data_IF_738641645827
#
_entry.id   IF_738641645827
#
_cell.length_a   1.000
_cell.length_b   1.000
_cell.length_c   1.000
_cell.angle_alpha   90.00
_cell.angle_beta   90.00
_cell.angle_gamma   90.00
#
_symmetry.space_group_name_H-M   'P 1'
#
loop_
_entity.id
_entity.type
_entity.pdbx_description
1 polymer ?
#
# COMPACT_ATOMS: atom_id res chain seq x y z
N UNK A 1 17.30 35.75 9.45
CA UNK A 1 15.70 36.68 9.64
C UNK A 1 15.11 35.32 10.27
N UNK A 2 13.64 36.10 11.05
CA UNK A 2 12.93 35.09 12.14
C UNK A 2 11.29 34.92 11.75
N UNK A 3 11.09 33.68 11.37
CA UNK A 3 9.90 33.54 11.07
C UNK A 3 8.83 33.72 12.08
N UNK A 4 7.82 35.17 11.87
CA UNK A 4 7.11 35.30 12.60
C UNK A 4 5.60 35.39 12.46
N UNK A 5 4.85 34.08 11.60
CA UNK A 5 3.81 33.57 11.25
C UNK A 5 3.83 32.36 12.84
N UNK A 6 2.97 32.77 12.75
CA UNK A 6 2.54 31.00 14.53
C UNK A 6 2.25 30.44 13.38
N UNK A 7 2.39 28.76 14.14
CA UNK A 7 1.27 27.96 13.22
C UNK A 7 0.30 27.66 14.27
N UNK A 8 -0.89 27.13 13.17
CA UNK A 8 -2.38 26.53 14.22
C UNK A 8 -1.43 25.61 15.22
N UNK A 9 -2.25 25.82 16.51
CA UNK A 9 -2.74 24.70 17.59
C UNK A 9 -3.36 24.24 17.94
N UNK A 10 -2.96 22.85 17.48
CA UNK A 10 -3.98 21.68 18.04
C UNK A 10 -4.52 21.31 19.40
N UNK A 11 -5.75 21.13 19.41
CA UNK A 11 -6.72 20.55 20.93
C UNK A 11 -6.91 18.81 20.56
N UNK A 12 -6.68 17.99 20.81
CA UNK A 12 -7.86 16.80 20.99
C UNK A 12 -8.99 17.39 21.88
N UNK A 13 -10.44 16.90 21.40
CA UNK A 13 -11.46 16.91 21.88
C UNK A 13 -11.40 15.38 22.54
N UNK A 14 -12.19 15.12 23.73
CA UNK A 14 -12.66 14.01 24.23
C UNK A 14 -14.15 13.70 23.73
N UNK A 15 -14.10 12.98 23.19
CA UNK A 15 -15.84 12.44 22.60
C UNK A 15 -16.40 11.58 23.15
N UNK A 16 -17.55 11.79 23.81
CA UNK A 16 -18.61 10.82 24.05
C UNK A 16 -19.56 9.99 23.20
N UNK A 17 -20.25 11.28 22.29
CA UNK A 17 -20.79 10.07 20.95
C UNK A 17 -20.05 11.11 19.57
N UNK A 18 -18.83 9.61 19.68
CA UNK A 18 -18.09 9.74 18.66
C UNK A 18 -18.19 9.44 16.86
N UNK A 19 -19.64 9.36 16.92
CA UNK A 19 -20.19 9.13 15.76
C UNK A 19 -20.93 10.03 15.11
N UNK A 20 -22.02 10.76 16.12
CA UNK A 20 -22.52 11.88 16.33
C UNK A 20 -21.72 13.07 15.95
N UNK A 21 -20.17 13.32 17.22
CA UNK A 21 -19.85 14.55 17.28
C UNK A 21 -18.87 15.03 15.88
N UNK A 22 -18.15 13.41 14.93
CA UNK A 22 -17.68 13.50 14.01
C UNK A 22 -18.56 14.21 12.87
N UNK A 23 -19.61 14.06 12.91
CA UNK A 23 -21.05 14.87 11.90
C UNK A 23 -20.99 15.98 12.53
N UNK A 24 -21.01 16.87 13.27
CA UNK A 24 -20.87 17.82 13.71
C UNK A 24 -20.14 19.02 13.18
N UNK A 25 -20.33 20.36 13.09
CA UNK A 25 -18.90 21.31 12.47
C UNK A 25 -18.65 21.44 13.83
N UNK A 26 -16.82 21.49 13.75
CA UNK A 26 -16.32 21.98 15.19
C UNK A 26 -16.30 23.54 14.75
N UNK A 27 -16.52 24.59 15.08
CA UNK A 27 -16.39 25.91 15.11
C UNK A 27 -14.99 26.40 15.78
N UNK A 28 -14.55 27.55 14.95
CA UNK A 28 -13.17 28.12 15.77
C UNK A 28 -13.12 28.72 17.14
N UNK A 29 -12.23 28.25 18.02
CA UNK A 29 -12.81 29.73 19.09
C UNK A 29 -11.41 30.46 19.06
N UNK A 30 -11.87 31.77 18.57
CA UNK A 30 -10.84 32.70 19.14
C UNK A 30 -10.25 32.96 20.14
N UNK A 31 -9.23 32.34 20.90
CA UNK A 31 -8.92 32.55 22.36
C UNK A 31 -7.48 33.36 21.76
N UNK A 32 -7.36 34.75 22.33
CA UNK A 32 -6.27 35.52 22.50
C UNK A 32 -5.08 35.04 22.33
N UNK A 33 -4.50 35.52 20.60
CA UNK A 33 -2.94 35.64 20.50
C UNK A 33 -2.29 34.63 19.64
N UNK A 34 -3.22 33.08 19.67
CA UNK A 34 -2.84 31.89 18.83
C UNK A 34 -4.24 31.37 18.71
N UNK A 35 -4.22 31.15 17.50
CA UNK A 35 -5.66 29.56 16.67
C UNK A 35 -5.62 28.49 17.42
N UNK A 36 -6.13 28.17 18.26
CA UNK A 36 -6.38 26.68 18.97
C UNK A 36 -7.30 26.64 18.07
N UNK A 37 -7.20 25.47 17.74
CA UNK A 37 -8.34 24.21 16.78
C UNK A 37 -8.67 23.02 17.68
N UNK A 38 -9.47 23.27 18.12
CA UNK A 38 -9.77 21.36 18.83
C UNK A 38 -10.51 21.00 17.37
N UNK A 39 -9.73 19.62 17.47
CA UNK A 39 -10.16 18.38 16.43
C UNK A 39 -10.68 16.85 17.16
N UNK A 40 -11.14 16.13 16.41
CA UNK A 40 -11.73 15.08 16.98
C UNK A 40 -10.64 14.11 16.52
N UNK A 41 -9.68 13.36 16.96
CA UNK A 41 -9.37 11.63 16.54
C UNK A 41 -9.88 10.80 17.42
N UNK A 42 -10.82 10.04 17.18
CA UNK A 42 -10.86 9.14 17.82
C UNK A 42 -10.72 7.95 16.99
N UNK A 43 -10.15 6.47 17.66
CA UNK A 43 -10.56 5.26 16.94
C UNK A 43 -11.59 4.72 17.61
N UNK A 44 -12.61 4.39 16.98
CA UNK A 44 -13.42 3.65 17.85
C UNK A 44 -13.87 2.79 17.11
N UNK A 45 -13.46 1.50 18.37
CA UNK A 45 -13.08 0.26 17.88
C UNK A 45 -14.18 -1.30 18.73
N UNK A 46 -14.70 -2.12 17.60
CA UNK A 46 -15.65 -3.07 17.91
C UNK A 46 -17.17 -2.57 17.18
N UNK A 47 -18.07 -3.23 17.35
CA UNK A 47 -19.49 -2.92 16.87
C UNK A 47 -20.87 -2.95 17.52
N UNK A 48 -21.54 -2.32 17.40
CA UNK A 48 -22.53 -1.92 18.20
C UNK A 48 -23.32 -3.56 18.35
N UNK A 49 -24.68 -3.25 18.56
CA UNK A 49 -25.28 -4.65 19.42
C UNK A 49 -25.91 -5.46 18.23
N UNK A 50 -25.54 -5.01 16.95
CA UNK A 50 -25.72 -5.15 15.65
C UNK A 50 -24.96 -5.24 14.36
N UNK A 51 -23.69 -6.42 14.06
CA UNK A 51 -23.77 -5.68 12.54
C UNK A 51 -24.17 -4.74 11.56
N UNK A 52 -25.51 -5.05 11.37
CA UNK A 52 -26.38 -4.45 10.37
C UNK A 52 -26.74 -3.00 11.08
N UNK A 53 -26.90 -2.63 12.34
CA UNK A 53 -26.95 -1.25 12.99
C UNK A 53 -25.75 -0.60 12.77
N UNK A 54 -24.27 -1.36 13.15
CA UNK A 54 -22.70 -0.78 12.75
C UNK A 54 -22.84 -0.67 11.35
N UNK A 55 -23.11 -0.99 10.33
CA UNK A 55 -23.13 -0.90 8.99
C UNK A 55 -23.82 0.25 8.58
N UNK A 56 -25.19 0.62 8.93
CA UNK A 56 -26.23 1.30 8.76
C UNK A 56 -25.83 2.76 9.46
N UNK A 57 -24.77 2.80 9.96
CA UNK A 57 -24.55 4.14 11.09
C UNK A 57 -23.29 4.77 10.28
N UNK A 58 -22.18 3.76 9.52
CA UNK A 58 -21.55 4.27 8.96
C UNK A 58 -21.84 4.79 7.57
N UNK A 59 -23.33 4.41 6.95
CA UNK A 59 -23.84 4.60 5.74
C UNK A 59 -24.45 5.65 6.14
N UNK A 60 -24.91 6.32 7.07
CA UNK A 60 -25.48 7.05 7.24
C UNK A 60 -24.42 8.67 7.55
N UNK A 61 -23.35 8.33 7.99
CA UNK A 61 -22.19 9.09 8.09
C UNK A 61 -21.46 9.77 6.47
N UNK A 62 -21.25 8.50 5.70
CA UNK A 62 -21.35 8.54 4.06
C UNK A 62 -22.63 9.89 3.45
N UNK A 63 -23.86 9.13 3.47
CA UNK A 63 -25.04 9.57 3.16
C UNK A 63 -25.29 11.15 3.71
N UNK A 64 -24.69 11.71 5.31
CA UNK A 64 -24.69 13.06 5.78
C UNK A 64 -23.63 13.48 5.04
N UNK A 65 -22.60 13.29 4.77
CA UNK A 65 -21.46 14.25 4.43
C UNK A 65 -21.40 14.37 2.68
N UNK A 66 -22.39 13.56 2.19
CA UNK A 66 -22.51 13.60 0.65
C UNK A 66 -23.52 14.55 0.48
N UNK A 67 -24.74 14.27 1.10
CA UNK A 67 -25.48 15.81 1.33
C UNK A 67 -25.12 17.07 1.52
N UNK A 68 -23.94 17.41 2.49
CA UNK A 68 -23.36 18.13 2.92
C UNK A 68 -22.21 18.82 2.29
N UNK A 69 -22.11 18.79 0.66
CA UNK A 69 -20.50 19.05 -0.09
C UNK A 69 -19.88 19.85 0.29
N UNK A 70 -20.25 21.30 1.25
CA UNK A 70 -19.83 22.26 2.04
C UNK A 70 -18.16 21.40 2.87
N UNK A 71 -19.04 20.85 3.35
CA UNK A 71 -18.00 20.32 4.38
C UNK A 71 -16.99 19.10 3.62
N UNK A 72 -15.58 19.37 3.83
CA UNK A 72 -14.78 18.51 2.57
C UNK A 72 -15.00 17.09 3.57
N UNK A 73 -14.83 15.65 2.68
CA UNK A 73 -14.89 14.83 3.25
C UNK A 73 -14.44 13.91 2.59
N UNK A 74 -13.70 13.11 3.26
CA UNK A 74 -12.96 11.62 2.73
C UNK A 74 -13.42 10.19 3.22
N UNK A 75 -13.45 9.13 2.59
CA UNK A 75 -13.35 8.30 3.27
C UNK A 75 -12.89 6.95 2.78
N UNK A 76 -11.54 6.59 3.52
CA UNK A 76 -10.52 5.67 3.12
C UNK A 76 -10.77 4.51 4.14
N UNK A 77 -10.36 3.28 3.12
CA UNK A 77 -10.15 1.87 3.64
C UNK A 77 -8.49 1.34 3.37
N UNK A 78 -7.87 2.18 2.62
CA UNK A 78 -6.09 2.26 2.48
C UNK A 78 -5.51 3.70 2.00
N UNK A 79 -4.12 3.69 2.37
CA UNK A 79 -3.65 4.94 1.40
C UNK A 79 -2.65 4.06 0.29
N UNK A 80 -2.99 2.97 -0.10
CA UNK A 80 -2.07 2.44 -1.51
C UNK A 80 -2.50 3.17 -2.58
N UNK A 81 -1.52 4.58 -2.92
CA UNK A 81 -1.75 5.30 -4.03
C UNK A 81 -0.15 4.88 -4.39
N UNK A 82 -0.72 4.97 -5.48
CA UNK A 82 0.36 4.46 -7.17
C UNK A 82 0.50 6.10 -7.58
N UNK A 83 1.92 5.99 -6.61
CA UNK A 83 3.01 7.65 -7.31
C UNK A 83 4.00 6.96 -8.13
N UNK A 84 4.17 7.44 -9.26
CA UNK A 84 5.25 7.35 -10.39
C UNK A 84 6.45 7.60 -9.79
N UNK A 85 7.59 7.29 -10.50
CA UNK A 85 9.20 7.44 -10.46
C UNK A 85 9.25 8.72 -10.06
N UNK A 86 8.26 9.50 -11.52
CA UNK A 86 8.99 11.34 -11.14
C UNK A 86 8.31 11.88 -10.04
N UNK A 87 6.95 10.86 -9.56
CA UNK A 87 6.44 11.51 -8.40
C UNK A 87 7.32 11.64 -7.49
N UNK A 88 7.76 10.44 -7.09
CA UNK A 88 8.80 9.90 -6.15
C UNK A 88 10.19 10.67 -6.06
N UNK A 89 10.82 11.04 -7.38
CA UNK A 89 12.21 11.59 -7.32
C UNK A 89 11.97 13.38 -7.13
N UNK A 90 11.03 13.68 -7.37
CA UNK A 90 10.38 14.98 -7.01
C UNK A 90 9.82 14.78 -5.46
N UNK A 91 9.40 13.97 -4.50
CA UNK A 91 9.37 14.36 -3.35
C UNK A 91 10.92 13.99 -2.92
N UNK A 92 11.64 12.70 -3.26
CA UNK A 92 12.91 12.47 -2.58
C UNK A 92 13.49 14.57 -3.12
N UNK A 93 14.03 15.16 -3.87
CA UNK A 93 14.17 16.11 -4.04
C UNK A 93 13.94 17.08 -3.14
N UNK A 94 12.57 17.49 -2.58
CA UNK A 94 12.16 17.79 -1.64
C UNK A 94 12.31 17.78 -0.35
N UNK A 95 12.26 16.77 -0.14
CA UNK A 95 12.60 15.56 0.95
C UNK A 95 14.40 16.37 1.42
N UNK A 96 15.48 16.31 0.64
CA UNK A 96 16.51 16.39 0.82
C UNK A 96 16.95 17.78 1.17
N UNK A 97 15.41 18.89 0.50
CA UNK A 97 16.02 19.99 0.64
C UNK A 97 15.50 20.61 2.12
N UNK A 98 14.52 19.72 2.48
CA UNK A 98 14.20 19.48 4.05
C UNK A 98 14.98 19.41 5.06
N UNK A 99 15.96 18.11 4.84
CA UNK A 99 16.77 17.55 5.55
C UNK A 99 17.75 19.09 5.95
N UNK A 100 18.13 19.03 5.12
CA UNK A 100 19.18 20.41 5.23
C UNK A 100 18.66 21.46 6.00
N UNK A 101 17.20 21.95 6.12
CA UNK A 101 16.62 22.96 6.49
C UNK A 101 15.78 22.60 7.94
N UNK A 102 15.81 21.62 8.31
CA UNK A 102 14.87 21.53 9.34
C UNK A 102 15.07 21.82 10.56
N UNK A 103 16.23 21.96 10.69
CA UNK A 103 16.94 22.79 12.13
C UNK A 103 17.15 24.36 12.42
N UNK A 104 16.42 24.95 11.03
CA UNK A 104 16.67 26.22 10.69
C UNK A 104 15.00 26.41 10.74
N UNK A 105 14.33 27.48 11.62
CA UNK A 105 12.83 27.73 11.56
C UNK A 105 12.82 28.41 9.93
N UNK A 106 13.52 29.60 9.21
CA UNK A 106 13.28 30.49 8.35
C UNK A 106 13.46 29.41 7.30
N UNK A 107 14.59 29.01 7.47
CA UNK A 107 14.84 27.83 5.80
C UNK A 107 13.95 27.14 5.63
N UNK A 108 13.60 26.17 6.55
CA UNK A 108 12.39 25.37 6.59
C UNK A 108 10.85 26.35 5.67
N UNK A 109 10.91 27.57 6.78
CA UNK A 109 9.62 28.48 6.25
C UNK A 109 9.54 28.63 4.78
N UNK A 110 10.85 28.60 3.97
CA UNK A 110 10.84 29.11 2.78
C UNK A 110 10.90 27.94 1.33
N UNK A 111 10.78 26.40 1.99
CA UNK A 111 10.96 25.37 1.02
C UNK A 111 9.58 25.27 0.19
N UNK A 112 9.71 24.99 -0.86
CA UNK A 112 8.73 25.11 -1.33
C UNK A 112 8.33 23.32 -1.64
N UNK A 113 7.13 23.27 -0.21
CA UNK A 113 6.41 21.89 0.17
C UNK A 113 5.68 21.60 -0.87
N UNK A 114 4.97 20.01 -0.78
CA UNK A 114 3.69 19.83 -1.87
C UNK A 114 2.54 20.78 -1.33
N UNK A 115 1.66 20.85 -2.43
CA UNK A 115 0.16 21.78 -2.10
C UNK A 115 0.10 23.19 -1.84
N UNK A 116 0.07 24.07 -2.52
CA UNK A 116 0.08 25.53 -2.74
C UNK A 116 -0.84 25.71 -1.62
N UNK A 117 -1.25 26.10 -0.28
CA UNK A 117 -2.17 26.53 0.36
C UNK A 117 -2.38 28.12 0.76
N UNK A 118 -3.45 28.63 0.17
CA UNK A 118 -3.67 29.77 0.23
C UNK A 118 -2.96 30.81 1.81
N UNK A 119 -3.56 29.94 2.88
CA UNK A 119 -3.87 30.39 4.12
C UNK A 119 -2.10 30.48 4.64
N UNK A 120 -1.14 31.05 4.88
CA UNK A 120 0.00 31.31 5.44
C UNK A 120 0.46 30.85 7.00
N UNK A 121 -0.36 30.46 7.65
CA UNK A 121 -0.37 30.52 8.73
C UNK A 121 -0.45 28.46 8.66
N UNK A 122 -1.75 28.04 7.86
CA UNK A 122 -1.92 26.72 7.83
C UNK A 122 -0.80 26.37 6.38
N UNK A 123 0.05 26.42 5.62
CA UNK A 123 1.03 26.67 5.29
C UNK A 123 2.32 26.24 5.88
N UNK A 124 2.57 27.21 6.88
CA UNK A 124 3.18 27.06 7.94
C UNK A 124 3.49 25.64 9.16
N UNK A 125 1.94 26.26 9.15
CA UNK A 125 1.79 24.18 10.12
C UNK A 125 1.66 22.96 9.80
N UNK A 126 1.44 23.16 8.24
CA UNK A 126 1.74 21.84 7.18
C UNK A 126 3.15 21.38 7.48
N UNK A 127 4.47 22.37 7.42
CA UNK A 127 5.69 22.23 7.81
C UNK A 127 5.98 21.62 8.86
N UNK A 128 5.36 22.09 10.04
CA UNK A 128 5.73 21.94 11.34
C UNK A 128 5.25 20.52 11.46
N UNK A 129 3.82 20.05 11.10
CA UNK A 129 2.94 18.92 11.27
C UNK A 129 3.84 18.11 10.58
N UNK A 130 4.60 18.08 9.62
CA UNK A 130 5.23 17.39 9.13
C UNK A 130 6.60 16.45 9.71
N UNK A 131 7.29 17.80 10.31
CA UNK A 131 8.25 17.83 10.97
C UNK A 131 7.70 16.74 12.21
N UNK A 132 6.95 16.74 12.95
CA UNK A 132 6.08 16.81 14.47
C UNK A 132 5.96 15.13 13.75
N UNK A 133 5.36 14.82 12.92
CA UNK A 133 4.82 13.29 12.32
C UNK A 133 6.56 12.74 12.24
N UNK A 134 6.96 13.34 11.60
CA UNK A 134 8.37 12.31 11.72
C UNK A 134 9.38 12.34 12.67
N UNK A 135 9.22 13.03 13.82
CA UNK A 135 9.93 12.75 14.67
C UNK A 135 8.95 12.04 15.99
N UNK A 136 7.61 12.27 15.59
CA UNK A 136 7.08 11.17 16.58
C UNK A 136 7.22 9.61 15.54
N UNK A 137 6.89 9.48 14.43
CA UNK A 137 7.34 8.56 13.76
C UNK A 137 8.61 7.72 14.32
N UNK A 138 9.86 8.71 14.41
CA UNK A 138 11.43 8.19 14.25
C UNK A 138 11.16 7.46 16.21
N UNK A 139 10.78 8.23 17.22
CA UNK A 139 10.20 8.16 18.48
C UNK A 139 9.74 6.43 18.39
N UNK A 140 8.75 6.44 17.62
CA UNK A 140 7.99 5.10 18.00
C UNK A 140 8.58 3.76 17.53
N UNK A 141 10.05 4.22 17.20
CA UNK A 141 10.69 2.72 16.55
C UNK A 141 11.96 2.67 17.19
N UNK A 142 12.41 1.85 17.83
CA UNK A 142 13.23 1.38 18.54
C UNK A 142 14.78 1.35 17.50
N UNK A 143 14.53 0.70 16.31
CA UNK A 143 15.29 0.68 15.28
C UNK A 143 15.70 1.39 14.32
N UNK A 144 14.49 3.05 14.61
CA UNK A 144 14.54 4.00 13.30
C UNK A 144 16.16 4.47 12.66
N UNK A 145 16.22 3.92 11.25
CA UNK A 145 17.57 4.32 10.75
C UNK A 145 17.32 5.57 9.56
N UNK A 146 18.00 6.37 9.55
CA UNK A 146 18.21 7.80 8.38
C UNK A 146 17.42 7.22 7.57
N UNK A 147 17.59 5.86 6.84
CA UNK A 147 16.69 5.71 5.36
C UNK A 147 15.22 5.00 5.69
N UNK A 148 15.04 4.58 6.86
CA UNK A 148 13.35 4.57 6.98
C UNK A 148 12.70 5.60 7.53
N UNK A 149 13.47 6.44 7.96
CA UNK A 149 12.72 7.96 8.16
C UNK A 149 12.69 8.86 6.90
N UNK A 150 13.09 8.50 5.71
CA UNK A 150 13.77 9.15 4.55
C UNK A 150 12.37 8.47 3.62
N UNK A 151 12.12 7.26 3.84
CA UNK A 151 11.62 6.15 3.01
C UNK A 151 10.19 6.88 3.48
N UNK A 152 10.00 6.93 4.56
CA UNK A 152 8.46 7.19 5.17
C UNK A 152 8.16 8.73 5.03
N UNK A 153 9.02 9.79 4.88
CA UNK A 153 8.53 10.88 4.59
C UNK A 153 8.67 11.46 3.28
N UNK A 154 9.48 10.61 2.05
CA UNK A 154 8.91 10.61 0.67
C UNK A 154 7.85 10.14 0.71
N UNK A 155 7.29 9.01 1.16
CA UNK A 155 5.50 8.60 1.53
C UNK A 155 4.71 9.49 1.66
N UNK A 156 4.87 9.95 2.74
CA UNK A 156 3.93 11.16 3.11
C UNK A 156 3.77 11.93 2.67
N UNK A 157 5.19 12.97 1.87
CA UNK A 157 5.05 14.15 1.14
C UNK A 157 4.20 13.83 -0.39
N UNK A 158 4.49 12.38 -0.86
CA UNK A 158 3.32 11.57 -1.53
C UNK A 158 1.93 11.99 -1.46
N UNK A 159 1.78 11.47 -0.07
CA UNK A 159 0.35 11.58 0.26
C UNK A 159 -0.35 13.02 1.04
N UNK A 160 0.41 13.91 1.29
CA UNK A 160 0.64 15.52 1.18
C UNK A 160 0.21 15.83 -0.08
N UNK A 161 1.09 15.73 -0.82
CA UNK A 161 0.60 16.18 -2.58
C UNK A 161 -0.79 15.83 -3.29
N UNK A 162 -1.44 14.87 -2.58
CA UNK A 162 -2.40 13.85 -3.32
C UNK A 162 -3.48 14.43 -2.68
N UNK A 163 -3.42 14.30 -1.21
CA UNK A 163 -4.69 14.51 -0.54
C UNK A 163 -5.15 16.04 -0.03
N UNK A 164 -4.31 16.57 0.13
CA UNK A 164 -4.39 18.07 0.49
C UNK A 164 -4.99 18.82 -0.10
N UNK A 165 -4.81 18.97 -1.72
CA UNK A 165 -5.64 19.55 -2.64
C UNK A 165 -7.23 19.37 -2.41
N UNK A 166 -8.00 17.77 -2.34
CA UNK A 166 -9.14 17.44 -2.05
C UNK A 166 -9.56 17.87 -0.82
N UNK A 167 -8.50 18.00 0.41
CA UNK A 167 -8.84 18.38 1.84
C UNK A 167 -9.39 20.16 1.98
N UNK A 168 -8.32 20.46 0.86
CA UNK A 168 -8.36 22.17 0.94
C UNK A 168 -8.66 23.15 -0.13
N UNK A 169 -9.29 22.41 -1.15
CA UNK A 169 -9.76 23.04 -2.94
C UNK A 169 -10.90 24.64 -2.24
N UNK A 170 -11.67 24.67 -1.27
CA UNK A 170 -12.95 25.56 -0.99
C UNK A 170 -12.02 26.54 -0.49
N UNK A 171 -12.21 27.82 -1.08
CA UNK A 171 -11.02 28.64 -0.69
C UNK A 171 -11.87 29.69 0.56
N UNK A 172 -13.88 29.31 0.40
CA UNK A 172 -14.82 30.06 1.10
C UNK A 172 -14.42 30.01 2.61
N UNK A 173 -13.97 29.02 3.23
CA UNK A 173 -14.21 28.94 4.65
C UNK A 173 -12.98 28.71 5.54
N UNK A 174 -12.01 29.24 5.78
CA UNK A 174 -11.40 28.38 6.64
C UNK A 174 -12.42 27.87 8.46
N UNK A 175 -12.99 28.53 8.65
CA UNK A 175 -14.06 27.42 9.65
C UNK A 175 -14.72 26.26 9.61
N UNK A 176 -14.77 25.23 8.81
CA UNK A 176 -14.92 24.45 8.86
C UNK A 176 -13.85 22.93 9.20
N UNK A 177 -13.71 21.95 9.53
CA UNK A 177 -12.53 21.17 9.60
C UNK A 177 -13.25 20.27 8.35
N UNK A 178 -12.21 19.68 7.59
CA UNK A 178 -12.23 18.66 7.13
C UNK A 178 -12.29 17.26 7.62
N UNK A 179 -13.36 16.51 7.16
CA UNK A 179 -13.51 14.78 7.82
C UNK A 179 -13.08 14.17 7.33
N UNK A 180 -12.11 12.90 8.06
CA UNK A 180 -11.98 11.77 7.19
C UNK A 180 -12.37 10.33 8.64
N UNK A 181 -12.71 9.38 7.18
CA UNK A 181 -13.02 8.15 7.93
C UNK A 181 -12.34 7.61 7.38
N UNK A 182 -11.58 7.08 8.25
CA UNK A 182 -10.91 5.76 7.64
C UNK A 182 -11.61 4.14 8.50
N UNK A 183 -11.78 3.46 7.59
CA UNK A 183 -12.50 2.06 7.95
C UNK A 183 -11.38 1.12 7.71
N UNK A 184 -11.71 0.09 8.75
CA UNK A 184 -10.64 -1.05 8.00
C UNK A 184 -9.61 -1.15 9.23
N UNK A 185 -8.39 -2.19 8.24
CA UNK A 185 -7.28 -2.42 9.11
C UNK A 185 -6.37 -1.40 8.60
N UNK A 186 -6.11 -0.73 9.75
CA UNK A 186 -4.57 0.47 9.63
C UNK A 186 -3.39 0.43 9.90
N UNK A 187 -2.49 0.34 9.02
CA UNK A 187 -1.22 0.36 8.95
C UNK A 187 -0.28 1.45 9.65
N UNK A 188 0.63 1.37 10.91
CA UNK A 188 1.03 2.46 11.57
C UNK A 188 1.86 3.46 10.49
N UNK A 189 1.73 3.62 9.69
CA UNK A 189 2.32 4.50 8.50
C UNK A 189 1.46 5.54 8.25
N UNK A 190 0.01 4.58 7.77
CA UNK A 190 -1.40 5.10 8.07
C UNK A 190 -1.91 6.14 8.96
N UNK A 191 -1.50 5.70 10.01
CA UNK A 191 -2.15 5.95 11.39
C UNK A 191 -1.41 7.54 11.41
N UNK A 192 0.04 7.52 11.39
CA UNK A 192 0.94 8.85 11.42
C UNK A 192 0.34 10.24 10.25
N UNK A 193 -0.05 9.40 8.93
CA UNK A 193 -0.89 10.38 8.02
C UNK A 193 -2.08 10.62 8.51
N UNK A 194 -2.78 10.20 9.58
CA UNK A 194 -3.94 10.38 9.95
C UNK A 194 -3.22 11.45 11.40
N UNK A 195 -2.57 11.62 12.31
CA UNK A 195 -1.98 12.46 13.08
C UNK A 195 -1.48 14.21 11.92
N UNK A 196 -1.15 13.50 11.02
CA UNK A 196 -0.64 15.17 10.35
C UNK A 196 -1.66 15.45 9.57
N UNK A 197 -2.65 14.72 8.95
CA UNK A 197 -3.98 15.81 9.07
C UNK A 197 -4.87 16.41 10.41
N UNK A 198 -5.05 15.66 11.35
CA UNK A 198 -5.23 16.24 12.76
C UNK A 198 -4.67 17.37 12.90
N UNK A 199 -3.44 17.24 12.97
CA UNK A 199 -2.11 18.53 12.86
C UNK A 199 -2.81 19.80 12.25
N UNK A 200 -3.28 19.88 10.88
CA UNK A 200 -4.23 20.57 9.96
C UNK A 200 -5.28 21.20 10.32
N UNK A 201 -5.95 20.38 11.48
CA UNK A 201 -7.21 21.06 12.31
C UNK A 201 -8.16 20.01 11.19
N UNK A 202 -8.01 18.91 10.52
CA UNK A 202 -8.82 17.97 10.39
C UNK A 202 -9.52 16.67 11.01
N UNK A 203 -10.66 16.46 11.35
CA UNK A 203 -11.81 15.90 12.01
C UNK A 203 -10.97 14.58 11.67
N UNK A 204 -10.61 13.22 12.23
CA UNK A 204 -10.75 12.03 12.03
C UNK A 204 -11.50 11.38 13.25
N UNK A 205 -11.93 10.06 12.02
CA UNK A 205 -12.58 8.84 12.50
C UNK A 205 -12.04 7.63 12.05
N UNK A 206 -11.44 7.17 12.65
CA UNK A 206 -10.89 5.59 12.69
C UNK A 206 -11.61 4.10 12.92
N UNK A 207 -12.24 4.12 12.72
CA UNK A 207 -13.22 2.88 12.12
C UNK A 207 -12.55 1.07 12.10
N UNK A 208 -12.59 0.61 13.15
CA UNK A 208 -12.16 -0.98 12.81
C UNK A 208 -12.87 -1.88 13.67
N UNK A 209 -14.22 -2.48 13.17
CA UNK A 209 -14.90 -3.54 13.64
C UNK A 209 -14.31 -4.81 14.43
N UNK A 210 -12.93 -5.31 14.62
CA UNK A 210 -12.30 -6.01 15.12
C UNK A 210 -11.27 -6.14 16.36
N UNK A 211 -10.75 -4.66 15.77
CA UNK A 211 -9.08 -4.29 16.92
C UNK A 211 -8.99 -2.97 16.46
N UNK A 212 -7.71 -2.70 17.71
CA UNK A 212 -7.79 -1.35 17.48
C UNK A 212 -5.56 -2.09 16.57
N UNK A 213 -5.25 -1.10 16.57
CA UNK A 213 -4.07 -0.75 15.96
C UNK A 213 -3.21 -1.69 16.94
N UNK A 214 -2.28 -3.15 16.47
CA UNK A 214 -1.27 -3.25 17.96
C UNK A 214 -0.22 -2.73 18.49
N UNK A 215 0.49 -2.87 19.29
CA UNK A 215 1.54 -2.13 19.75
C UNK A 215 1.67 -0.30 19.87
N UNK A 216 0.19 0.56 19.60
CA UNK A 216 0.50 1.86 20.33
C UNK A 216 1.75 2.34 20.66
N UNK A 217 2.63 3.36 20.20
CA UNK A 217 3.60 3.83 21.25
C UNK A 217 2.84 4.71 22.23
N UNK A 218 3.28 4.90 22.95
CA UNK A 218 2.47 5.27 24.40
C UNK A 218 2.05 6.87 23.91
N UNK A 219 3.17 7.70 23.39
CA UNK A 219 3.57 8.95 22.77
C UNK A 219 1.55 8.57 21.67
N UNK A 220 1.85 7.96 21.11
CA UNK A 220 1.11 7.77 19.84
C UNK A 220 -0.42 8.15 20.54
N UNK A 221 -0.64 7.80 21.56
CA UNK A 221 -1.98 7.39 22.17
C UNK A 221 -2.53 9.09 22.51
N UNK A 222 -2.10 9.82 23.15
CA UNK A 222 -1.78 11.08 23.19
C UNK A 222 -2.68 11.45 22.63
N UNK A 223 -2.47 11.55 21.18
CA UNK A 223 -3.25 11.91 19.88
C UNK A 223 -4.04 11.99 19.81
N UNK A 224 -4.98 10.75 19.89
CA UNK A 224 -6.20 10.43 19.42
C UNK A 224 -6.80 9.76 21.15
N UNK A 225 -7.95 9.59 21.06
CA UNK A 225 -9.23 9.07 21.54
C UNK A 225 -9.49 7.38 21.48
N UNK A 226 -9.55 6.69 22.59
CA UNK A 226 -10.37 5.03 21.91
C UNK A 226 -11.64 5.32 22.70
N UNK A 227 -12.83 4.82 21.76
CA UNK A 227 -13.86 4.46 21.81
C UNK A 227 -14.00 3.20 21.98
N UNK A 228 -13.94 2.36 22.80
CA UNK A 228 -14.20 0.38 22.38
C UNK A 228 -15.36 0.25 22.85
N UNK A 229 -16.02 -0.27 21.95
CA UNK A 229 -17.60 -1.29 22.17
C UNK A 229 -17.21 -2.47 22.88
N UNK A 230 -17.95 -3.07 23.92
CA UNK A 230 -17.76 -4.39 23.99
C UNK A 230 -17.95 -5.13 23.19
N UNK A 231 -18.51 -5.29 21.78
CA UNK A 231 -18.56 -6.66 20.45
C UNK A 231 -17.12 -6.42 19.93
N UNK A 232 -16.74 -7.45 19.12
CA UNK A 232 -16.05 -7.09 18.24
C UNK A 232 -16.22 -8.34 17.44
N UNK A 233 -16.26 -8.19 15.76
CA UNK A 233 -16.17 -9.20 15.31
C UNK A 233 -14.79 -8.82 14.32
N UNK A 234 -14.58 -10.56 14.39
CA UNK A 234 -13.16 -11.33 13.38
C UNK A 234 -13.47 -11.16 12.00
N UNK A 235 -14.84 -11.28 11.45
CA UNK A 235 -14.90 -10.65 9.95
C UNK A 235 -14.46 -9.71 9.32
N UNK A 236 -14.39 -9.95 8.43
CA UNK A 236 -14.11 -8.64 7.19
C UNK A 236 -15.46 -8.58 6.97
N UNK A 237 -16.21 -7.01 7.07
CA UNK A 237 -16.70 -6.52 7.11
C UNK A 237 -16.69 -5.36 5.90
N UNK A 238 -17.25 -5.90 4.28
CA UNK A 238 -17.04 -4.68 3.54
C UNK A 238 -18.12 -3.86 3.73
N UNK A 239 -18.34 -2.24 4.09
CA UNK A 239 -19.05 -1.59 3.98
C UNK A 239 -19.13 -0.83 2.36
N UNK A 240 -19.87 -0.99 1.53
CA UNK A 240 -19.71 -0.76 -0.06
C UNK A 240 -20.14 0.81 0.34
N UNK A 241 -19.36 1.41 -0.95
CA UNK A 241 -19.54 2.88 -1.04
C UNK A 241 -20.55 3.57 -1.73
N UNK A 242 -21.18 3.88 -1.62
CA UNK A 242 -22.86 3.93 -1.96
C UNK A 242 -22.68 4.96 -3.36
N UNK A 243 -21.87 6.12 -3.10
CA UNK A 243 -21.44 6.93 -4.32
C UNK A 243 -20.16 7.08 -4.41
N UNK A 244 -20.03 6.95 -5.70
CA UNK A 244 -18.58 7.34 -6.30
C UNK A 244 -18.15 8.91 -6.07
N UNK A 245 -17.32 9.75 -5.49
CA UNK A 245 -16.91 10.83 -5.08
C UNK A 245 -16.85 11.16 -6.49
N UNK A 246 -17.80 11.75 -7.14
CA UNK A 246 -17.68 12.23 -8.87
C UNK A 246 -16.48 13.54 -9.07
N UNK A 247 -15.20 13.18 -9.55
CA UNK A 247 -14.45 14.12 -9.76
C UNK A 247 -14.74 15.71 -9.78
N UNK A 248 -14.65 16.39 -8.62
CA UNK A 248 -14.28 17.87 -8.68
C UNK A 248 -13.38 18.09 -9.83
N UNK A 249 -14.17 18.58 -11.05
CA UNK A 249 -13.27 18.80 -12.08
C UNK A 249 -12.42 19.72 -11.52
N UNK A 250 -10.90 19.37 -11.41
CA UNK A 250 -9.63 20.27 -11.43
C UNK A 250 -9.26 20.37 -12.69
N UNK A 251 -9.90 21.66 -13.65
CA UNK A 251 -9.65 22.30 -14.14
C UNK A 251 -7.89 22.08 -15.02
N UNK A 252 -7.34 21.10 -15.40
CA UNK A 252 -6.18 21.08 -16.22
C UNK A 252 -5.97 22.05 -17.41
N UNK A 253 -6.11 23.41 -17.35
CA UNK A 253 -5.79 24.20 -18.01
C UNK A 253 -4.79 24.41 -18.06
N UNK A 254 -3.28 24.36 -18.70
CA UNK A 254 -2.05 24.92 -19.06
C UNK A 254 -1.77 23.96 -19.89
N UNK A 255 -1.80 24.02 -21.73
CA UNK A 255 -0.40 23.73 -22.16
C UNK A 255 -0.30 22.78 -22.64
N UNK A 256 -0.91 22.03 -23.60
CA UNK A 256 -0.51 21.10 -25.09
C UNK A 256 0.21 21.99 -26.29
N UNK A 257 1.66 21.30 -25.86
CA UNK A 257 1.97 21.62 -27.21
C UNK A 257 3.05 20.65 -27.69
N UNK A 258 1.95 20.07 -28.89
CA UNK A 258 2.10 19.21 -29.79
C UNK A 258 3.72 19.22 -30.25
N UNK A 259 4.39 17.98 -30.51
CA UNK A 259 5.37 17.81 -30.80
C UNK A 259 5.76 16.49 -32.10
N UNK A 260 6.01 16.22 -32.80
CA UNK A 260 5.63 14.90 -33.25
C UNK A 260 6.35 13.92 -33.11
N UNK A 261 5.91 12.59 -33.22
CA UNK A 261 6.71 11.20 -33.01
C UNK A 261 7.25 11.05 -34.12
N UNK A 262 8.68 11.11 -33.94
CA UNK A 262 9.58 10.28 -34.87
C UNK A 262 9.81 9.34 -34.45
N UNK A 263 9.73 7.97 -35.11
CA UNK A 263 10.11 6.77 -34.93
C UNK A 263 11.35 6.56 -36.16
N UNK A 264 12.33 5.50 -34.88
CA UNK A 264 13.28 4.99 -35.97
C UNK A 264 12.85 3.24 -36.38
N UNK A 265 13.17 3.29 -37.30
CA UNK A 265 13.45 1.73 -37.80
C UNK A 265 14.98 1.66 -37.53
N UNK A 266 14.90 0.35 -36.86
CA UNK A 266 15.95 0.03 -37.20
C UNK A 266 15.74 -2.09 -37.00
N UNK A 267 15.43 -2.45 -37.82
CA UNK A 267 15.61 -4.04 -38.37
C UNK A 267 17.37 -3.80 -37.22
N UNK A 268 17.88 -5.38 -36.44
CA UNK A 268 19.02 -5.61 -36.61
C UNK A 268 18.70 -7.09 -35.85
N UNK A 269 18.47 -8.20 -35.78
CA UNK A 269 18.88 -9.13 -35.37
C UNK A 269 20.07 -9.29 -34.14
N UNK A 270 19.60 -9.70 -33.24
CA UNK A 270 20.21 -10.93 -32.81
C UNK A 270 19.18 -12.14 -31.77
N UNK A 271 19.74 -12.97 -32.05
CA UNK A 271 19.51 -14.34 -31.71
C UNK A 271 20.58 -14.76 -31.17
N UNK A 272 20.00 -14.48 -29.57
CA UNK A 272 20.46 -15.87 -29.08
C UNK A 272 19.76 -16.24 -27.52
N UNK A 273 19.27 -17.11 -28.18
CA UNK A 273 18.58 -18.15 -26.99
C UNK A 273 19.75 -18.65 -25.94
N UNK A 274 19.78 -17.88 -24.94
CA UNK A 274 20.39 -17.94 -23.51
C UNK A 274 18.81 -18.76 -22.83
N UNK A 275 18.91 -20.32 -22.88
CA UNK A 275 18.75 -21.28 -21.80
C UNK A 275 19.36 -21.00 -20.70
N UNK A 276 18.82 -20.68 -19.51
CA UNK A 276 18.80 -20.21 -18.46
C UNK A 276 18.65 -21.96 -17.77
N UNK A 277 19.51 -22.81 -18.28
CA UNK A 277 19.17 -24.09 -17.68
C UNK A 277 20.14 -24.26 -15.67
N UNK A 278 19.81 -25.20 -15.11
CA UNK A 278 20.91 -25.06 -14.27
C UNK A 278 22.23 -25.03 -14.46
N UNK A 279 22.91 -24.17 -13.97
CA UNK A 279 24.66 -23.84 -13.82
C UNK A 279 24.99 -25.53 -13.49
N UNK A 280 25.32 -26.61 -14.26
CA UNK A 280 26.05 -27.16 -13.22
C UNK A 280 27.55 -27.10 -13.66
N UNK A 281 28.82 -27.41 -12.65
CA UNK A 281 30.02 -27.18 -12.75
C UNK A 281 30.83 -28.13 -12.06
N UNK A 282 31.23 -29.43 -12.68
CA UNK A 282 31.49 -30.23 -11.57
C UNK A 282 30.90 -31.08 -10.92
N UNK A 283 29.94 -31.09 -11.37
CA UNK A 283 27.88 -32.68 -10.47
C UNK A 283 27.71 -31.41 -9.29
N UNK A 284 28.10 -30.32 -9.31
CA UNK A 284 27.29 -29.51 -8.12
C UNK A 284 26.67 -28.37 -9.13
N UNK A 285 25.65 -28.00 -8.35
CA UNK A 285 24.70 -26.60 -8.42
C UNK A 285 25.29 -25.64 -8.07
N UNK A 286 25.10 -24.94 -9.42
CA UNK A 286 26.18 -23.53 -8.46
C UNK A 286 25.09 -22.40 -8.40
N UNK A 287 25.30 -21.49 -7.62
CA UNK A 287 24.38 -20.48 -7.42
C UNK A 287 24.33 -19.31 -8.98
N UNK A 288 23.10 -19.25 -8.61
CA UNK A 288 22.95 -17.74 -9.70
C UNK A 288 23.01 -16.76 -9.19
N UNK A 289 23.92 -15.88 -10.14
CA UNK A 289 24.28 -13.67 -9.71
C UNK A 289 22.28 -13.66 -9.62
N UNK A 290 22.42 -12.66 -9.19
CA UNK A 290 20.66 -11.72 -9.21
C UNK A 290 20.29 -11.11 -10.40
N UNK A 291 21.45 -10.58 -10.99
CA UNK A 291 21.19 -10.12 -12.99
C UNK A 291 20.40 -11.62 -13.60
N UNK A 292 20.84 -13.03 -12.83
CA UNK A 292 20.61 -13.75 -13.82
C UNK A 292 19.43 -14.53 -12.92
N UNK A 293 18.79 -14.42 -11.62
CA UNK A 293 17.57 -14.65 -10.98
C UNK A 293 16.97 -13.66 -11.63
N UNK A 294 16.90 -12.31 -12.00
CA UNK A 294 16.22 -11.13 -12.49
C UNK A 294 15.32 -11.27 -13.77
N UNK A 295 16.31 -12.30 -14.70
CA UNK A 295 16.03 -12.55 -15.88
C UNK A 295 14.50 -13.62 -15.80
N UNK A 296 14.24 -14.59 -14.74
CA UNK A 296 13.52 -15.32 -14.14
C UNK A 296 12.03 -14.65 -14.16
N UNK A 297 12.07 -12.72 -13.60
CA UNK A 297 10.85 -12.23 -14.16
C UNK A 297 10.31 -12.42 -15.33
N UNK A 298 10.25 -12.86 -16.45
CA UNK A 298 9.85 -13.03 -17.74
C UNK A 298 9.00 -13.75 -17.38
N UNK A 299 8.94 -15.25 -16.07
CA UNK A 299 7.87 -15.99 -15.61
C UNK A 299 7.31 -15.36 -14.37
N UNK A 300 7.21 -14.25 -14.38
CA UNK A 300 6.04 -13.39 -13.50
C UNK A 300 5.58 -12.67 -13.59
N UNK A 301 3.95 -12.92 -13.59
CA UNK A 301 2.76 -12.32 -14.19
C UNK A 301 2.26 -11.12 -13.28
N UNK A 302 1.81 -9.97 -14.27
CA UNK A 302 0.88 -9.03 -12.96
C UNK A 302 -0.47 -9.83 -13.70
N UNK A 303 -1.25 -9.89 -12.24
CA UNK A 303 -2.57 -9.47 -12.68
C UNK A 303 -3.81 -8.80 -12.65
N UNK A 304 -4.56 -8.13 -13.08
CA UNK A 304 -4.83 -7.43 -12.80
C UNK A 304 -6.31 -7.97 -12.96
N UNK A 305 -7.19 -7.92 -12.07
CA UNK A 305 -8.83 -8.54 -11.97
C UNK A 305 -9.94 -7.61 -11.76
N UNK A 306 -10.78 -8.08 -13.16
CA UNK A 306 -11.80 -7.33 -13.14
C UNK A 306 -12.97 -7.63 -12.82
N UNK A 307 -14.18 -7.28 -12.37
CA UNK A 307 -15.58 -7.48 -12.10
C UNK A 307 -16.39 -7.73 -13.32
N UNK A 308 -17.63 -8.00 -13.09
CA UNK A 308 -18.53 -8.54 -13.87
C UNK A 308 -18.51 -6.75 -15.33
N UNK A 309 -18.48 -6.27 -14.76
CA UNK A 309 -18.36 -4.60 -15.79
C UNK A 309 -16.87 -4.66 -16.44
N UNK A 310 -15.98 -5.48 -16.25
CA UNK A 310 -14.56 -5.59 -16.89
C UNK A 310 -14.30 -4.58 -16.25
N UNK A 311 -14.40 -3.72 -15.08
CA UNK A 311 -13.69 -2.60 -14.55
C UNK A 311 -12.42 -3.59 -13.83
N UNK A 312 -11.57 -3.02 -13.70
CA UNK A 312 -10.42 -3.48 -12.96
C UNK A 312 -10.25 -2.65 -11.31
N UNK A 313 -10.14 -3.73 -10.55
CA UNK A 313 -10.73 -3.52 -8.95
C UNK A 313 -9.33 -3.48 -8.25
N UNK A 314 -8.59 -4.96 -8.18
CA UNK A 314 -7.48 -5.49 -7.68
C UNK A 314 -6.55 -5.92 -8.07
N UNK A 315 -5.64 -5.68 -8.42
CA UNK A 315 -4.12 -6.60 -8.69
C UNK A 315 -3.35 -7.67 -7.71
N UNK A 316 -2.70 -8.25 -8.61
CA UNK A 316 -1.37 -8.94 -7.53
C UNK A 316 -0.70 -9.76 -8.70
N UNK A 317 0.60 -10.35 -8.40
CA UNK A 317 1.30 -11.42 -9.23
C UNK A 317 0.87 -12.68 -9.37
N UNK A 318 1.51 -13.22 -10.47
CA UNK A 318 1.70 -14.78 -10.43
C UNK A 318 2.86 -15.33 -11.06
N UNK A 319 2.92 -16.80 -10.40
CA UNK A 319 3.85 -17.61 -11.47
C UNK A 319 3.96 -18.52 -12.22
N UNK A 320 4.79 -18.65 -13.05
CA UNK A 320 4.03 -19.35 -14.76
C UNK A 320 5.18 -20.84 -14.15
N UNK A 321 4.21 -22.10 -13.79
CA UNK A 321 4.56 -22.87 -13.36
C UNK A 321 4.32 -24.18 -14.70
N UNK A 322 4.25 -24.36 -15.69
CA UNK A 322 4.58 -25.05 -16.99
C UNK A 322 4.47 -24.19 -18.37
N UNK A 323 4.49 -25.16 -19.37
CA UNK A 323 4.89 -24.09 -20.57
C UNK A 323 3.80 -24.26 -21.39
N UNK A 324 2.59 -24.51 -20.79
CA UNK A 324 0.98 -24.38 -21.09
C UNK A 324 0.16 -23.14 -20.79
N UNK A 325 0.76 -22.39 -20.25
CA UNK A 325 0.33 -21.25 -19.38
C UNK A 325 -0.41 -21.15 -18.13
N UNK A 326 0.03 -21.91 -17.60
CA UNK A 326 -0.64 -22.39 -15.75
C UNK A 326 0.07 -21.19 -14.82
N UNK A 327 -0.62 -20.43 -14.65
CA UNK A 327 -0.25 -19.15 -13.68
C UNK A 327 -0.96 -19.42 -12.13
N UNK A 328 0.35 -19.97 -11.51
CA UNK A 328 0.16 -20.22 -9.80
C UNK A 328 -0.46 -18.11 -9.19
N UNK A 329 -0.72 -18.33 -8.25
CA UNK A 329 -1.14 -17.02 -7.54
C UNK A 329 -1.96 -17.70 -6.34
N UNK A 330 -1.78 -16.12 -5.62
CA UNK A 330 -2.78 -16.59 -4.05
C UNK A 330 -4.38 -16.32 -4.14
N UNK A 331 -5.20 -17.06 -3.79
CA UNK A 331 -6.66 -17.21 -3.86
C UNK A 331 -7.35 -15.67 -3.57
N UNK A 332 -6.56 -15.14 -2.27
CA UNK A 332 -6.53 -13.77 -2.02
C UNK A 332 -6.57 -12.90 -3.09
N UNK A 333 -5.77 -12.98 -4.30
CA UNK A 333 -5.42 -12.43 -5.24
C UNK A 333 -7.10 -12.49 -6.28
N UNK A 334 -7.00 -13.27 -6.61
CA UNK A 334 -7.96 -13.95 -7.42
C UNK A 334 -9.39 -14.03 -7.39
N UNK A 335 -9.74 -13.62 -5.97
CA UNK A 335 -11.17 -13.78 -5.44
C UNK A 335 -12.03 -12.80 -5.63
N UNK A 336 -13.34 -12.95 -5.76
CA UNK A 336 -14.31 -11.87 -6.23
C UNK A 336 -14.21 -11.89 -8.10
N UNK A 337 -13.08 -12.25 -8.49
CA UNK A 337 -12.55 -11.53 -10.00
C UNK A 337 -13.49 -12.64 -11.18
N UNK A 338 -14.41 -11.51 -11.76
CA UNK A 338 -15.01 -12.40 -12.83
C UNK A 338 -14.15 -12.81 -14.15
N UNK A 339 -12.97 -11.43 -14.74
CA UNK A 339 -11.86 -11.85 -15.33
C UNK A 339 -10.44 -11.34 -14.66
N UNK A 340 -9.71 -12.16 -15.49
CA UNK A 340 -8.21 -11.29 -14.87
C UNK A 340 -7.83 -11.33 -16.10
N UNK A 341 -6.79 -10.27 -15.85
CA UNK A 341 -5.53 -9.64 -17.33
C UNK A 341 -4.57 -9.91 -16.99
N UNK A 342 -3.83 -10.43 -17.90
CA UNK A 342 -2.82 -11.43 -17.41
C UNK A 342 -1.74 -10.33 -18.19
N UNK A 343 -0.70 -9.93 -17.44
CA UNK A 343 0.80 -9.21 -18.40
C UNK A 343 1.87 -9.51 -18.05
N UNK A 344 2.82 -9.91 -19.35
CA UNK A 344 4.03 -10.13 -18.75
C UNK A 344 4.91 -9.00 -19.30
N UNK A 345 6.34 -9.21 -18.65
CA UNK A 345 7.24 -8.11 -18.51
C UNK A 345 7.73 -7.90 -20.17
N UNK A 346 8.22 -8.72 -21.00
CA UNK A 346 8.53 -8.75 -22.47
C UNK A 346 7.51 -8.76 -23.27
N UNK A 347 6.01 -8.72 -23.30
CA UNK A 347 4.98 -8.96 -23.89
C UNK A 347 3.89 -7.93 -23.90
N UNK A 348 3.81 -6.94 -24.78
CA UNK A 348 2.69 -5.91 -25.33
C UNK A 348 1.29 -6.41 -24.82
N UNK A 349 0.96 -8.03 -25.38
CA UNK A 349 0.01 -8.31 -25.30
C UNK A 349 -0.61 -8.52 -23.99
N UNK A 350 -2.33 -8.19 -24.20
CA UNK A 350 -2.50 -8.85 -22.47
C UNK A 350 -3.11 -9.67 -22.97
N UNK A 351 -3.11 -11.08 -22.18
CA UNK A 351 -3.82 -12.14 -22.07
C UNK A 351 -5.17 -12.22 -20.97
N UNK A 352 -6.43 -12.83 -21.46
CA UNK A 352 -7.41 -12.50 -20.51
C UNK A 352 -7.75 -14.15 -19.99
N UNK A 353 -8.02 -14.47 -18.81
CA UNK A 353 -8.32 -15.81 -18.51
C UNK A 353 -9.82 -15.57 -17.34
N UNK A 354 -10.68 -15.98 -17.93
CA UNK A 354 -12.26 -15.89 -17.60
C UNK A 354 -12.32 -17.18 -16.01
N UNK A 355 -11.32 -18.07 -15.63
CA UNK A 355 -11.89 -19.23 -14.51
C UNK A 355 -10.38 -19.74 -13.87
N UNK A 356 -10.82 -19.64 -12.70
CA UNK A 356 -10.19 -20.20 -11.86
C UNK A 356 -9.62 -21.62 -12.01
N UNK A 357 -8.79 -21.90 -12.58
CA UNK A 357 -8.75 -23.48 -13.14
C UNK A 357 -8.84 -24.79 -11.36
N UNK A 358 -7.83 -24.09 -10.34
CA UNK A 358 -7.81 -24.75 -9.18
C UNK A 358 -7.52 -23.89 -8.00
N UNK A 359 -8.38 -23.85 -7.05
CA UNK A 359 -8.24 -23.17 -5.58
C UNK A 359 -8.11 -24.05 -4.28
N UNK A 360 -7.79 -23.34 -3.10
CA UNK A 360 -7.66 -24.20 -1.97
C UNK A 360 -7.52 -23.12 -1.07
N UNK A 361 -8.47 -22.61 -0.61
CA UNK A 361 -8.83 -21.87 0.75
C UNK A 361 -7.56 -21.57 1.88
N UNK A 362 -7.55 -23.00 2.58
CA UNK A 362 -6.88 -22.99 3.36
C UNK A 362 -5.43 -23.15 2.87
N UNK A 363 -4.86 -22.76 2.22
CA UNK A 363 -3.93 -22.68 1.86
C UNK A 363 -3.41 -21.36 0.69
N UNK A 364 -4.52 -20.96 1.07
CA UNK A 364 -4.31 -19.59 -0.09
C UNK A 364 -3.39 -19.44 -1.50
N UNK A 365 -3.99 -20.75 -2.00
CA UNK A 365 -3.97 -20.94 -3.77
C UNK A 365 -4.51 -21.41 -4.35
N UNK A 366 -4.21 -20.22 -5.86
CA UNK A 366 -4.75 -20.61 -6.80
C UNK A 366 -4.16 -20.69 -8.26
N UNK A 367 -4.88 -20.96 -9.28
CA UNK A 367 -4.35 -21.69 -10.70
C UNK A 367 -5.56 -21.09 -11.55
N UNK A 368 -4.81 -20.23 -12.81
CA UNK A 368 -5.02 -19.44 -13.83
C UNK A 368 -4.79 -20.10 -15.34
N UNK A 369 -5.45 -20.25 -16.37
CA UNK A 369 -4.61 -20.26 -17.04
C UNK A 369 -4.54 -18.94 -18.45
N UNK A 370 -3.77 -18.57 -19.26
CA UNK A 370 -3.77 -18.19 -20.33
C UNK A 370 -3.38 -19.07 -21.67
N UNK A 371 -4.01 -18.69 -22.94
CA UNK A 371 -3.77 -19.29 -24.00
C UNK A 371 -2.02 -18.46 -24.43
N UNK A 372 -1.26 -19.11 -23.55
CA UNK A 372 -0.14 -18.64 -24.34
C UNK A 372 1.20 -19.52 -23.28
N UNK A 373 1.63 -19.95 -24.80
CA UNK A 373 3.21 -20.74 -23.95
C UNK A 373 4.51 -20.35 -23.35
N UNK A 374 4.85 -20.35 -22.31
CA UNK A 374 5.99 -19.86 -21.08
C UNK A 374 6.84 -20.96 -21.26
N UNK A 375 7.88 -20.06 -20.10
CA UNK A 375 8.70 -20.72 -19.56
C UNK A 375 8.45 -21.26 -17.84
N UNK A 376 8.63 -21.90 -17.33
CA UNK A 376 8.14 -22.08 -15.97
C UNK A 376 9.30 -21.87 -15.04
N UNK A 377 8.93 -21.51 -14.13
CA UNK A 377 9.92 -21.35 -12.92
C UNK A 377 9.56 -22.96 -12.15
N UNK A 378 11.05 -23.58 -11.91
CA UNK A 378 10.89 -24.66 -11.42
C UNK A 378 10.70 -24.45 -10.21
N UNK A 379 9.69 -25.62 -9.45
CA UNK A 379 9.43 -25.50 -7.99
C UNK A 379 10.54 -26.46 -7.29
N UNK A 380 10.95 -25.99 -6.57
CA UNK A 380 12.11 -26.61 -5.57
C UNK A 380 10.92 -28.18 -4.93
N UNK A 381 11.82 -28.77 -5.15
CA UNK A 381 12.03 -30.66 -4.55
C UNK A 381 12.89 -30.49 -4.41
N UNK A 382 13.01 -31.53 -2.76
CA UNK A 382 13.98 -31.90 -1.98
C UNK A 382 14.11 -31.42 -1.18
N UNK A 383 15.51 -30.90 -0.70
CA UNK A 383 15.82 -30.65 0.51
C UNK A 383 15.40 -29.18 1.00
N UNK A 384 14.75 -29.39 1.88
CA UNK A 384 13.90 -28.30 2.33
C UNK A 384 14.67 -26.57 2.64
N UNK A 385 13.91 -25.57 2.51
CA UNK A 385 14.49 -24.40 2.83
C UNK A 385 15.53 -24.63 4.63
N UNK A 386 16.31 -23.56 4.87
CA UNK A 386 16.43 -23.66 5.62
C UNK A 386 16.69 -22.04 6.72
N UNK A 387 16.98 -21.44 7.71
CA UNK A 387 17.14 -20.45 8.20
C UNK A 387 18.11 -19.71 7.46
N UNK A 388 18.44 -18.22 7.02
CA UNK A 388 19.61 -17.90 6.95
C UNK A 388 20.22 -18.23 5.10
N UNK A 389 19.40 -18.85 4.60
CA UNK A 389 19.33 -19.03 3.12
C UNK A 389 18.96 -18.08 2.39
N UNK A 390 19.55 -17.42 1.73
CA UNK A 390 19.38 -16.52 0.43
C UNK A 390 18.75 -16.39 -0.10
N UNK A 391 17.70 -15.53 -0.36
CA UNK A 391 16.25 -15.32 -1.35
C UNK A 391 16.83 -14.29 -2.45
N UNK A 392 15.68 -14.20 -3.28
CA UNK A 392 15.69 -13.40 -4.31
C UNK A 392 13.46 -13.40 -3.98
N UNK A 393 13.00 -12.12 -3.82
CA UNK A 393 12.09 -12.09 -4.40
C UNK A 393 11.70 -11.63 -5.50
N UNK A 394 11.16 -12.00 -6.23
CA UNK A 394 10.00 -11.48 -7.71
C UNK A 394 8.47 -11.40 -7.45
N UNK A 395 7.87 -10.07 -7.97
CA UNK A 395 6.50 -9.41 -7.77
C UNK A 395 6.10 -8.68 -8.74
N UNK A 396 4.91 -8.19 -8.93
CA UNK A 396 4.74 -7.34 -9.81
C UNK A 396 4.27 -5.76 -9.11
N UNK A 397 4.63 -5.45 -8.75
CA UNK A 397 4.03 -4.36 -7.51
C UNK A 397 3.19 -3.33 -8.60
N UNK A 398 1.90 -2.58 -8.32
CA UNK A 398 1.76 -1.51 -8.17
C UNK A 398 1.74 -0.84 -9.57
N UNK A 399 2.30 -1.76 -10.54
CA UNK A 399 2.05 -2.01 -12.44
C UNK A 399 3.44 -1.55 -13.18
N UNK A 400 4.36 -1.60 -11.68
CA UNK A 400 5.99 -1.44 -11.88
C UNK A 400 6.37 -2.87 -12.50
N UNK A 401 6.52 -2.84 -13.71
CA UNK A 401 6.76 -4.34 -13.99
C UNK A 401 7.97 -5.15 -13.00
N UNK A 402 7.96 -6.52 -12.50
CA UNK A 402 8.89 -7.10 -11.88
C UNK A 402 9.94 -6.41 -11.22
N UNK A 403 9.64 -5.89 -9.95
CA UNK A 403 10.53 -5.70 -9.08
C UNK A 403 10.81 -7.04 -8.36
N UNK A 404 12.44 -7.23 -8.52
CA UNK A 404 13.50 -8.12 -7.90
C UNK A 404 14.11 -7.61 -6.93
N UNK A 405 14.03 -8.46 -5.35
CA UNK A 405 14.72 -8.10 -3.97
C UNK A 405 15.25 -8.76 -3.61
N UNK A 406 16.18 -8.71 -3.23
CA UNK A 406 16.90 -9.77 -2.28
C UNK A 406 17.10 -9.77 -1.24
N UNK A 407 17.25 -10.60 0.02
CA UNK A 407 17.28 -11.29 1.68
C UNK A 407 17.62 -12.34 2.00
N UNK A 408 17.01 -12.56 3.14
CA UNK A 408 17.16 -14.07 3.57
C UNK A 408 15.95 -14.91 4.21
N UNK A 409 16.27 -16.05 4.32
CA UNK A 409 15.15 -16.58 5.16
C UNK A 409 15.34 -16.50 6.75
N UNK A 410 14.20 -15.61 7.08
CA UNK A 410 14.50 -15.02 8.53
C UNK A 410 13.90 -16.19 9.98
N UNK A 411 12.94 -16.85 9.30
CA UNK A 411 12.16 -17.52 10.08
C UNK A 411 11.43 -18.72 9.30
N UNK A 412 10.51 -19.44 10.09
CA UNK A 412 9.39 -20.68 9.51
C UNK A 412 8.47 -20.12 10.66
N UNK A 413 7.22 -20.04 9.98
CA UNK A 413 5.74 -19.71 10.22
C UNK A 413 4.95 -21.13 10.19
N UNK A 414 3.92 -21.27 11.42
CA UNK A 414 3.07 -22.41 10.73
C UNK A 414 1.54 -20.96 11.52
N UNK A 415 1.28 -21.32 10.10
CA UNK A 415 -0.34 -20.15 10.64
C UNK A 415 -1.19 -21.35 10.27
N UNK A 416 -2.41 -21.89 11.22
CA UNK A 416 -2.61 -23.12 11.58
C UNK A 416 -2.78 -24.10 11.17
N UNK A 417 -2.63 -24.39 9.57
CA UNK A 417 -2.24 -25.59 8.68
C UNK A 417 -1.27 -25.63 7.79
N UNK A 418 -1.23 -24.07 7.84
CA UNK A 418 0.28 -23.59 6.57
C UNK A 418 1.35 -23.25 6.94
N UNK A 419 2.50 -23.95 6.08
CA UNK A 419 3.38 -23.73 6.58
C UNK A 419 3.86 -22.90 5.58
N UNK A 420 4.92 -21.31 6.81
CA UNK A 420 4.77 -20.01 5.80
C UNK A 420 6.36 -19.99 5.81
N UNK A 421 6.96 -19.21 4.82
CA UNK A 421 8.25 -18.85 4.99
C UNK A 421 8.62 -17.39 5.67
N UNK A 422 8.99 -16.77 6.50
CA UNK A 422 9.50 -15.67 6.57
C UNK A 422 10.55 -14.92 6.31
N UNK A 423 10.49 -13.46 5.37
CA UNK A 423 11.30 -13.52 4.59
C UNK A 423 11.85 -11.67 5.05
N UNK A 424 13.22 -11.53 4.65
CA UNK A 424 13.85 -9.92 4.89
C UNK A 424 13.74 -9.34 3.32
N UNK A 425 13.37 -9.63 2.54
CA UNK A 425 13.38 -9.28 1.40
C UNK A 425 12.13 -8.31 1.04
N UNK A 426 12.74 -6.94 0.78
CA UNK A 426 11.97 -6.05 0.57
C UNK A 426 10.82 -6.51 -0.36
N UNK A 427 9.13 -6.09 0.04
CA UNK A 427 8.06 -6.66 -0.88
C UNK A 427 6.74 -5.46 -1.17
N UNK A 428 6.08 -5.17 -1.50
CA UNK A 428 5.10 -4.02 -2.05
C UNK A 428 3.31 -4.44 -1.72
N UNK A 429 2.20 -3.42 -1.96
CA UNK A 429 1.42 -4.36 -2.26
C UNK A 429 1.49 -4.45 -4.14
N UNK A 430 0.46 -5.60 -4.27
CA UNK A 430 0.64 -6.25 -5.75
C UNK A 430 1.60 -7.23 -5.78
N UNK A 431 2.46 -7.40 -4.76
CA UNK A 431 3.55 -8.60 -4.79
C UNK A 431 3.02 -10.21 -4.16
N UNK A 432 1.87 -10.02 -3.58
CA UNK A 432 1.26 -11.31 -3.47
C UNK A 432 0.94 -12.16 -4.59
N UNK A 433 1.09 -13.51 -5.06
CA UNK A 433 1.30 -14.40 -5.78
C UNK A 433 2.53 -14.12 -6.11
N UNK A 434 3.45 -13.49 -6.20
CA UNK A 434 4.84 -13.64 -6.95
C UNK A 434 5.56 -14.81 -6.39
N UNK A 435 6.39 -14.35 -6.60
CA UNK A 435 7.67 -15.68 -6.56
C UNK A 435 9.17 -15.37 -5.50
N UNK A 436 8.97 -16.45 -4.60
CA UNK A 436 10.14 -16.22 -3.58
C UNK A 436 11.63 -17.21 -4.14
N UNK A 437 12.54 -17.24 -4.61
CA UNK A 437 13.48 -17.98 -4.95
C UNK A 437 14.47 -18.30 -4.56
N UNK A 438 15.36 -19.30 -4.24
CA UNK A 438 16.64 -19.57 -3.58
C UNK A 438 17.83 -19.11 -5.07
N UNK A 439 18.86 -19.17 -4.51
CA UNK A 439 20.20 -18.45 -5.54
C UNK A 439 20.18 -19.47 -6.80
N UNK A 440 19.40 -20.78 -6.77
CA UNK A 440 19.33 -21.63 -7.66
C UNK A 440 18.51 -21.22 -8.65
N UNK A 441 17.22 -20.34 -8.51
CA UNK A 441 16.05 -20.35 -9.09
C UNK A 441 14.99 -20.97 -9.20
N UNK A 442 15.21 -21.57 -8.29
CA UNK A 442 13.89 -22.67 -7.64
C UNK A 442 12.83 -21.82 -6.90
N UNK A 443 11.54 -22.26 -6.91
CA UNK A 443 10.43 -21.11 -6.13
C UNK A 443 10.55 -22.33 -4.93
N UNK A 444 10.94 -21.09 -4.05
CA UNK A 444 10.55 -21.66 -2.50
C UNK A 444 9.59 -21.83 -2.26
N UNK A 445 8.50 -20.37 -2.52
CA UNK A 445 7.35 -20.18 -1.90
C UNK A 445 6.73 -19.15 -2.76
N UNK A 446 5.22 -19.17 -2.51
CA UNK A 446 4.64 -17.90 -3.21
C UNK A 446 4.33 -16.95 -2.21
N UNK A 447 4.82 -15.61 -2.28
CA UNK A 447 4.79 -14.01 -1.47
C UNK A 447 3.64 -14.02 -1.65
N UNK A 448 3.04 -14.07 -0.10
CA UNK A 448 1.53 -13.95 0.45
C UNK A 448 1.91 -12.45 1.26
N UNK A 449 1.56 -11.45 0.21
CA UNK A 449 1.51 -9.82 1.63
C UNK A 449 0.56 -9.55 2.04
N UNK A 450 0.69 -9.89 3.37
CA UNK A 450 -0.54 -9.14 4.30
C UNK A 450 -0.77 -10.31 5.29
N UNK A 451 -0.70 -11.03 5.63
CA UNK A 451 -0.32 -11.19 7.13
C UNK A 451 -0.31 -10.02 8.39
N UNK A 452 -2.17 -9.23 7.87
CA UNK A 452 -1.35 -7.84 8.64
C UNK A 452 -1.31 -7.61 10.02
N UNK A 453 -0.77 -8.32 10.98
CA UNK A 453 -0.29 -8.70 12.23
C UNK A 453 0.84 -8.50 12.66
N UNK A 454 1.83 -7.83 11.98
CA UNK A 454 3.13 -7.28 12.26
C UNK A 454 3.87 -6.55 11.23
N UNK A 455 4.40 -5.67 11.71
CA UNK A 455 5.34 -4.71 11.23
C UNK A 455 6.82 -5.53 10.66
N UNK A 456 7.21 -5.64 9.45
CA UNK A 456 8.26 -6.64 8.78
C UNK A 456 8.26 -7.92 8.55
N UNK A 457 6.90 -8.32 8.77
CA UNK A 457 6.77 -9.72 8.60
C UNK A 457 6.36 -9.79 6.73
N UNK A 458 7.23 -10.34 5.81
CA UNK A 458 7.37 -10.55 5.01
C UNK A 458 7.12 -12.09 4.49
N UNK A 459 5.81 -12.72 4.49
CA UNK A 459 5.43 -14.24 4.08
C UNK A 459 5.05 -14.74 3.09
N UNK A 460 5.84 -16.14 2.51
CA UNK A 460 5.57 -17.19 1.38
C UNK A 460 4.63 -18.23 1.92
N UNK A 461 3.84 -18.45 1.15
CA UNK A 461 3.44 -20.06 1.23
C UNK A 461 4.90 -21.31 0.59
N UNK A 462 5.21 -22.01 1.78
CA UNK A 462 6.15 -22.99 1.41
C UNK A 462 6.20 -24.27 0.24
N UNK A 463 6.89 -23.99 -0.75
CA UNK A 463 6.89 -24.95 -1.67
C UNK A 463 6.15 -26.06 -1.54
N UNK A 464 6.40 -26.48 -0.41
CA UNK A 464 5.90 -28.27 0.30
C UNK A 464 4.23 -27.91 -0.64
N UNK A 465 3.41 -27.17 -0.23
CA UNK A 465 2.27 -27.04 -0.23
C UNK A 465 1.83 -26.26 -1.65
N UNK A 466 2.84 -25.41 -2.69
CA UNK A 466 2.74 -25.63 -3.51
C UNK A 466 2.64 -27.17 -4.76
N UNK A 467 3.70 -27.36 -4.21
CA UNK A 467 3.62 -28.90 -4.83
C UNK A 467 2.69 -29.89 -4.93
N UNK A 468 2.02 -30.19 -3.11
CA UNK A 468 0.46 -30.82 -2.85
C UNK A 468 -0.50 -30.24 -3.80
N UNK A 469 -0.72 -28.88 -3.66
CA UNK A 469 -1.49 -27.93 -4.64
C UNK A 469 -1.54 -28.28 -6.06
N UNK A 470 -0.15 -27.95 -6.89
CA UNK A 470 -0.05 -27.97 -8.34
C UNK A 470 0.82 -29.07 -8.67
N UNK A 471 0.25 -30.10 -8.18
CA UNK A 471 1.45 -31.42 -8.56
C UNK A 471 0.74 -32.03 -10.03
N UNK A 472 0.22 -31.43 -10.40
CA UNK A 472 -0.56 -31.84 -12.14
C UNK A 472 -0.44 -30.96 -12.63
N UNK A 473 -0.04 -29.73 -12.86
CA UNK A 473 -0.03 -28.75 -13.26
C UNK A 473 1.92 -28.18 -13.41
N UNK A 474 2.80 -29.08 -12.56
CA UNK A 474 3.97 -28.26 -12.43
C UNK A 474 4.69 -29.51 -13.41
N UNK A 475 5.24 -28.70 -14.10
CA UNK A 475 6.13 -29.12 -15.26
C UNK A 475 7.33 -29.92 -14.33
N UNK A 476 7.64 -31.12 -14.64
CA UNK A 476 8.95 -31.58 -14.46
C UNK A 476 10.36 -31.31 -15.14
N UNK A 477 11.16 -30.74 -15.00
CA UNK A 477 12.09 -29.81 -15.44
C UNK A 477 13.19 -31.07 -15.08
N UNK A 478 13.45 -32.22 -16.25
CA UNK A 478 14.31 -33.02 -16.08
C UNK A 478 15.84 -32.42 -15.87
#
# INVERSE_FOLDING_TARGET
MICTIKPLKISIKKSNEPLIEFMSNTTYQNKSSSYIKEVYFTRYIGVDDSIDKYIEKIKNIDTYFFNNPIIPYIRLSSLNINFDKEQTDKMLKIFNIYDSAKFNSWDLYNINFPCKIENDTLNWTKKIAFKNTLDLFSMSMPNCTPSIIKNFAVKLLCWIEYFLPKLFYNKVNTNISPKILYFGNIKRQELFFLYFLSQLGCDILYINPNKDILDLYPECSKFSNIFELSRKTPNILEIPFERHIANINYNENTNKTSHPMNKPNSENTFNNTNLISKKIVQGEEVELSYEELAKLSASVVMIVVCNKENKPFKSGSGVVINNEGYILTNLHVVNDGYSFLVRFENDDKVYTSYQIIKYHSGYDLAVIKVDRKCKPIPVKIGKKPVRGQKIVAIGSPLGLFNTVSDGIISAFRDFETVQMIQFTAPISSGSSGGALLDMFGNLLGLISAGYDDGQNLNLAVESSLVKIFANNFIEIVN
#
